data_IF_138629900632
#
_entry.id   IF_138629900632
#
_cell.length_a   1.000
_cell.length_b   1.000
_cell.length_c   1.000
_cell.angle_alpha   90.00
_cell.angle_beta   90.00
_cell.angle_gamma   90.00
#
_symmetry.space_group_name_H-M   'P 1'
#
loop_
_entity.id
_entity.type
_entity.pdbx_description
1 polymer ?
#
# COMPACT_ATOMS: atom_id res chain seq x y z
N UNK A 1 6.33 7.50 9.25
CA UNK A 1 5.65 8.79 8.56
C UNK A 1 6.12 10.10 9.66
N UNK A 2 6.91 11.38 9.04
CA UNK A 2 6.55 12.44 9.96
C UNK A 2 5.66 13.25 9.42
N UNK A 3 4.93 14.27 10.28
CA UNK A 3 4.15 15.00 9.70
C UNK A 3 4.22 16.29 10.55
N UNK A 4 4.90 17.20 9.64
CA UNK A 4 5.00 18.89 9.75
C UNK A 4 4.25 19.74 9.90
N UNK A 5 4.13 20.92 10.31
CA UNK A 5 3.50 22.14 10.01
C UNK A 5 4.59 22.69 9.04
N UNK A 6 4.06 24.13 8.49
CA UNK A 6 4.71 24.65 7.61
C UNK A 6 6.39 25.09 7.93
N UNK A 7 6.52 25.39 8.79
CA UNK A 7 7.54 26.15 9.67
C UNK A 7 8.28 24.79 10.06
N UNK A 8 8.40 23.67 9.74
CA UNK A 8 9.02 22.52 9.52
C UNK A 8 8.81 21.70 10.78
N UNK A 9 8.35 22.15 11.89
CA UNK A 9 7.94 21.93 13.44
C UNK A 9 7.44 19.91 13.20
N UNK A 10 7.89 19.17 14.33
CA UNK A 10 7.11 18.16 14.21
C UNK A 10 5.76 17.88 14.92
N UNK A 11 4.92 17.33 14.35
CA UNK A 11 3.33 17.03 14.59
C UNK A 11 2.65 15.83 14.93
N UNK A 12 3.28 15.12 14.72
CA UNK A 12 3.34 13.55 14.73
C UNK A 12 3.76 12.96 14.36
N UNK A 13 4.46 11.58 14.36
CA UNK A 13 5.28 10.63 13.78
C UNK A 13 4.18 9.26 14.03
N UNK A 14 3.95 8.11 12.75
CA UNK A 14 3.74 7.18 12.33
C UNK A 14 4.44 6.22 11.97
N UNK A 15 4.37 4.94 12.18
CA UNK A 15 5.17 3.73 11.67
C UNK A 15 4.35 3.43 10.06
N UNK A 16 4.79 3.26 9.05
CA UNK A 16 4.25 2.87 8.22
C UNK A 16 5.15 1.08 7.68
N UNK A 17 4.61 1.01 6.40
CA UNK A 17 5.59 -0.45 5.58
C UNK A 17 6.38 -0.45 4.74
N UNK A 18 7.52 -1.39 4.92
CA UNK A 18 9.10 -1.34 3.99
C UNK A 18 9.13 -0.67 3.05
N UNK A 19 10.58 0.35 2.83
CA UNK A 19 10.55 1.04 1.82
C UNK A 19 9.16 1.92 1.10
N UNK A 20 8.53 2.58 1.90
CA UNK A 20 7.76 3.69 1.13
C UNK A 20 8.34 4.35 0.28
N UNK A 21 7.23 4.53 -0.92
CA UNK A 21 7.91 5.01 -1.99
C UNK A 21 7.05 6.38 -2.55
N UNK A 22 5.65 6.20 -2.73
CA UNK A 22 4.39 7.24 -3.15
C UNK A 22 3.37 7.34 -1.64
N UNK A 23 3.38 8.71 -1.87
CA UNK A 23 2.13 8.70 -0.82
C UNK A 23 1.03 9.90 -1.91
N UNK A 24 -0.18 9.79 -1.15
CA UNK A 24 -1.05 10.94 -1.69
C UNK A 24 -2.29 10.95 -0.73
N UNK A 25 -2.93 12.32 -1.05
CA UNK A 25 -4.38 12.53 0.17
C UNK A 25 -5.21 11.97 -0.42
N UNK A 26 -6.78 11.11 0.43
CA UNK A 26 -7.89 11.54 -0.57
C UNK A 26 -8.37 12.79 -0.66
N UNK A 27 -9.25 13.16 -1.45
CA UNK A 27 -9.63 14.68 -2.34
C UNK A 27 -10.48 15.23 -1.02
N UNK A 28 -11.14 14.51 -0.06
CA UNK A 28 -11.51 14.95 1.42
C UNK A 28 -10.71 15.40 2.36
N UNK A 29 -9.51 15.03 2.25
CA UNK A 29 -8.19 15.65 2.67
C UNK A 29 -8.09 15.01 4.14
N UNK A 30 -9.10 13.82 4.14
CA UNK A 30 -9.09 13.29 5.90
C UNK A 30 -8.27 11.41 5.76
N UNK A 31 -7.73 11.31 4.68
CA UNK A 31 -6.57 10.32 4.53
C UNK A 31 -5.35 10.54 4.19
N UNK A 32 -4.42 10.03 4.65
CA UNK A 32 -3.22 9.81 3.48
C UNK A 32 -2.91 8.15 3.24
N UNK A 33 -2.98 8.16 1.94
CA UNK A 33 -2.78 6.62 1.68
C UNK A 33 -0.67 6.54 1.45
N UNK A 34 -0.51 5.56 1.75
CA UNK A 34 1.39 5.44 1.50
C UNK A 34 1.63 3.95 0.88
N UNK A 35 2.12 3.72 -0.38
CA UNK A 35 2.37 2.65 -0.47
C UNK A 35 3.72 2.29 -0.21
N UNK A 36 4.11 0.94 0.40
CA UNK A 36 4.77 0.42 1.14
C UNK A 36 5.48 -0.82 -0.20
N UNK A 37 6.33 -0.53 -0.73
CA UNK A 37 6.89 -1.16 -1.97
C UNK A 37 7.36 -2.65 -1.21
N UNK A 38 8.02 -2.57 0.08
CA UNK A 38 8.91 -3.94 -0.30
C UNK A 38 9.76 -4.68 -0.59
N UNK A 39 10.49 -4.25 -1.51
CA UNK A 39 11.22 -4.81 -2.45
C UNK A 39 12.68 -5.19 -1.46
N UNK A 40 12.78 -7.09 -2.52
CA UNK A 40 13.51 -7.54 -1.20
C UNK A 40 15.21 -6.95 -1.77
N UNK A 41 16.29 -7.45 -0.57
CA UNK A 41 17.33 -7.04 -0.62
C UNK A 41 18.02 -7.74 -1.91
N UNK A 42 19.26 -7.18 -2.70
CA UNK A 42 20.08 -7.56 -3.45
C UNK A 42 19.94 -9.60 -3.90
N UNK A 43 20.37 -9.88 -2.49
CA UNK A 43 20.73 -11.35 -2.17
C UNK A 43 18.90 -12.25 -1.61
N UNK A 44 18.00 -11.48 -1.70
CA UNK A 44 16.85 -11.84 -1.25
C UNK A 44 16.70 -12.76 0.18
N UNK A 45 17.50 -12.34 0.88
CA UNK A 45 17.93 -12.51 2.37
C UNK A 45 16.87 -12.04 3.45
N UNK A 46 15.86 -10.73 2.81
CA UNK A 46 15.24 -9.44 3.47
C UNK A 46 14.17 -9.38 2.18
N UNK A 47 12.93 -10.17 2.64
CA UNK A 47 12.18 -9.61 1.62
C UNK A 47 10.96 -9.27 2.50
N UNK A 48 10.49 -7.88 2.83
CA UNK A 48 9.31 -7.94 3.15
C UNK A 48 8.28 -8.09 2.28
N UNK A 49 6.68 -7.94 2.95
CA UNK A 49 5.65 -7.94 1.97
C UNK A 49 5.35 -6.60 1.42
N UNK A 50 4.95 -6.05 0.40
CA UNK A 50 4.63 -4.86 -0.02
C UNK A 50 2.74 -4.66 0.64
N UNK A 51 2.59 -3.66 1.04
CA UNK A 51 1.49 -2.77 1.57
C UNK A 51 0.98 -1.89 0.70
N UNK A 52 -0.31 -1.22 1.49
CA UNK A 52 -0.52 0.17 2.15
C UNK A 52 -1.04 0.71 3.27
N UNK A 53 0.21 1.57 3.48
CA UNK A 53 -0.64 2.03 5.17
C UNK A 53 -1.62 3.57 4.67
N UNK A 54 -2.69 3.24 5.52
CA UNK A 54 -3.86 4.44 5.03
C UNK A 54 -3.96 4.71 6.83
N UNK A 55 -3.93 6.30 6.88
CA UNK A 55 -3.87 6.97 7.84
C UNK A 55 -4.89 7.88 7.96
N UNK A 56 -5.84 7.85 9.04
CA UNK A 56 -6.43 8.70 9.07
C UNK A 56 -6.07 9.94 10.02
N UNK A 57 -6.78 10.93 8.84
CA UNK A 57 -6.30 12.22 9.59
C UNK A 57 -7.29 13.28 9.62
N UNK A 58 -8.45 12.67 9.73
CA UNK A 58 -10.04 13.49 9.67
C UNK A 58 -10.27 14.63 10.89
N UNK A 59 -9.19 14.24 12.27
CA UNK A 59 -9.23 15.09 13.48
C UNK A 59 -7.74 15.85 13.18
N UNK A 60 -7.35 15.68 12.22
CA UNK A 60 -5.99 17.13 12.37
C UNK A 60 -4.29 15.70 12.42
N UNK A 61 -3.41 16.78 12.84
CA UNK A 61 -2.34 16.03 12.56
C UNK A 61 -1.58 15.59 13.60
N UNK A 62 -2.12 16.53 14.62
CA UNK A 62 -1.11 16.81 16.17
C UNK A 62 -1.15 15.74 17.29
N UNK A 63 -1.76 14.72 16.72
CA UNK A 63 -2.06 13.77 17.42
C UNK A 63 -2.42 12.26 16.93
N UNK A 64 -1.52 12.17 15.74
CA UNK A 64 -1.46 10.85 15.34
C UNK A 64 -0.82 9.90 15.71
N UNK A 65 -1.55 8.92 16.01
CA UNK A 65 -0.65 7.71 16.74
C UNK A 65 -1.12 6.43 15.65
N UNK A 66 -0.37 4.84 16.59
CA UNK A 66 -0.59 4.14 15.38
C UNK A 66 -1.92 3.60 15.36
N UNK A 67 -2.50 3.54 16.05
CA UNK A 67 -4.41 3.33 16.24
C UNK A 67 -4.80 4.56 14.83
N UNK A 68 -4.29 5.36 14.42
CA UNK A 68 -4.91 5.91 13.18
C UNK A 68 -4.31 5.46 11.98
N UNK A 69 -3.34 3.96 11.45
CA UNK A 69 -2.85 3.86 10.72
C UNK A 69 -3.26 2.10 10.74
N UNK A 70 -3.92 2.16 9.55
CA UNK A 70 -4.40 1.00 9.40
C UNK A 70 -3.41 0.40 8.08
N UNK A 71 -2.86 -0.84 7.87
CA UNK A 71 -2.34 -1.52 6.97
C UNK A 71 -3.12 -3.10 6.47
N UNK A 72 -3.22 -2.37 4.93
CA UNK A 72 -3.71 -3.08 3.70
C UNK A 72 -2.20 -4.03 3.09
N UNK A 73 -2.52 -5.30 3.18
CA UNK A 73 -1.83 -5.74 2.72
C UNK A 73 -2.20 -6.96 1.91
N UNK A 74 -1.29 -7.65 1.00
CA UNK A 74 -1.77 -8.83 -0.05
C UNK A 74 -1.62 -10.30 0.39
N UNK A 75 -1.59 -10.68 2.01
CA UNK A 75 -1.69 -11.97 2.18
C UNK A 75 -3.05 -12.60 2.22
N UNK A 76 -3.78 -12.07 2.13
CA UNK A 76 -5.11 -12.87 1.19
C UNK A 76 -4.96 -13.05 -0.08
N UNK A 77 -4.19 -13.56 -0.48
CA UNK A 77 -3.75 -13.67 -2.05
C UNK A 77 -2.47 -14.80 -2.10
N UNK A 78 -2.05 -15.00 -1.05
CA UNK A 78 -1.16 -16.04 -0.81
C UNK A 78 -1.17 -17.56 -1.25
N UNK A 79 -2.52 -17.97 -0.79
CA UNK A 79 -3.28 -19.24 -1.42
C UNK A 79 -3.90 -19.09 -2.93
N UNK A 80 -3.47 -18.15 -3.46
CA UNK A 80 -3.92 -18.33 -5.09
C UNK A 80 -2.75 -17.94 -6.16
N UNK A 81 -1.42 -17.98 -5.53
CA UNK A 81 -0.41 -18.07 -6.47
C UNK A 81 -0.62 -18.64 -7.57
N UNK A 82 -0.82 -19.69 -7.68
CA UNK A 82 -0.59 -20.58 -9.17
C UNK A 82 -1.89 -19.98 -10.05
N UNK A 83 -3.28 -19.80 -9.70
CA UNK A 83 -4.39 -19.11 -10.45
C UNK A 83 -4.00 -17.83 -10.70
N UNK A 84 -3.36 -17.25 -10.07
CA UNK A 84 -2.55 -15.37 -10.27
C UNK A 84 -1.51 -15.47 -11.25
N UNK A 85 -0.65 -16.39 -11.28
CA UNK A 85 0.03 -16.97 -12.22
C UNK A 85 -0.61 -17.38 -13.69
N UNK A 86 -1.29 -17.90 -13.41
CA UNK A 86 -2.06 -18.29 -14.97
C UNK A 86 -2.62 -17.26 -15.05
N UNK A 87 -3.53 -16.01 -14.20
CA UNK A 87 -3.90 -14.98 -14.81
C UNK A 87 -3.04 -13.83 -15.56
N UNK A 88 -1.68 -14.37 -15.57
CA UNK A 88 -0.58 -13.00 -16.11
C UNK A 88 -0.04 -12.36 -14.72
N UNK A 89 -0.41 -12.54 -13.46
CA UNK A 89 0.35 -12.02 -12.96
C UNK A 89 1.58 -12.25 -12.45
N UNK A 90 2.39 -11.53 -12.44
CA UNK A 90 4.02 -12.26 -12.47
C UNK A 90 4.27 -11.72 -10.83
N UNK A 91 4.72 -13.33 -10.46
CA UNK A 91 5.25 -13.63 -9.30
C UNK A 91 6.61 -14.37 -9.65
N UNK A 92 7.87 -14.18 -9.24
CA UNK A 92 8.57 -14.13 -9.65
C UNK A 92 10.02 -14.55 -8.95
N UNK A 93 9.66 -13.36 -7.73
CA UNK A 93 10.95 -13.79 -6.64
C UNK A 93 10.85 -15.25 -6.28
N UNK A 94 12.26 -15.39 -5.50
CA UNK A 94 12.52 -16.84 -5.37
C UNK A 94 12.25 -17.20 -3.97
N UNK A 95 11.18 -18.80 -4.09
CA UNK A 95 10.89 -18.78 -3.33
C UNK A 95 9.40 -17.43 -2.13
N UNK A 96 9.34 -16.45 -3.51
CA UNK A 96 8.60 -15.24 -2.73
C UNK A 96 7.37 -15.95 -2.42
N UNK A 97 6.32 -15.46 -1.14
CA UNK A 97 4.63 -14.90 -1.26
C UNK A 97 4.22 -14.55 -2.22
N UNK A 98 3.05 -14.37 -2.82
CA UNK A 98 2.35 -13.73 -3.54
C UNK A 98 2.11 -12.03 -2.75
N UNK A 99 1.76 -11.75 -1.46
CA UNK A 99 2.30 -10.80 -0.52
C UNK A 99 4.18 -10.17 -1.20
N UNK A 100 4.65 -10.67 -1.29
CA UNK A 100 6.59 -10.42 -1.47
C UNK A 100 6.36 -9.84 -2.20
N UNK A 101 5.82 -10.29 -4.03
CA UNK A 101 6.19 -10.22 -4.76
C UNK A 101 4.89 -8.97 -5.30
N UNK A 102 4.20 -8.54 -4.55
CA UNK A 102 3.15 -7.19 -4.79
C UNK A 102 3.73 -5.93 -4.25
N UNK A 103 4.26 -5.16 -5.35
CA UNK A 103 5.17 -4.43 -4.61
C UNK A 103 4.37 -2.88 -5.36
N UNK A 104 3.68 -2.17 -4.43
CA UNK A 104 3.03 -1.49 -4.76
C UNK A 104 3.61 0.28 -4.29
N UNK A 105 3.75 0.86 -6.02
CA UNK A 105 5.09 2.09 -5.81
C UNK A 105 3.61 3.37 -6.28
N UNK A 106 3.04 3.26 -7.17
CA UNK A 106 2.08 4.65 -8.08
C UNK A 106 0.34 4.61 -7.22
N UNK A 107 0.30 5.62 -6.60
CA UNK A 107 -1.00 5.74 -5.84
C UNK A 107 -2.59 6.45 -6.89
N UNK A 108 -3.41 5.65 -6.97
CA UNK A 108 -4.18 7.45 -7.74
C UNK A 108 -5.76 6.73 -7.25
N UNK A 109 -6.28 7.86 -6.79
CA UNK A 109 -7.63 8.12 -6.24
C UNK A 109 -8.71 8.42 -6.72
N UNK A 110 -9.67 7.74 -6.84
CA UNK A 110 -11.09 8.20 -7.65
C UNK A 110 -11.79 9.53 -6.90
N UNK A 111 -11.99 10.26 -8.03
CA UNK A 111 -12.69 11.95 -7.58
C UNK A 111 -13.99 11.79 -6.26
N UNK A 112 -14.73 11.07 -6.14
CA UNK A 112 -15.49 10.94 -4.78
C UNK A 112 -14.66 9.87 -3.39
N UNK A 113 -13.42 9.88 -4.00
CA UNK A 113 -12.35 9.19 -2.54
C UNK A 113 -13.11 8.12 -1.99
N UNK A 114 -13.74 7.17 -3.02
CA UNK A 114 -14.38 5.95 -2.68
C UNK A 114 -13.20 4.72 -2.80
N UNK A 115 -12.62 4.99 -3.84
CA UNK A 115 -11.67 3.86 -4.12
C UNK A 115 -10.16 4.44 -4.41
N UNK A 116 -8.97 3.60 -4.46
CA UNK A 116 -7.65 3.72 -4.69
C UNK A 116 -7.65 2.68 -5.61
N UNK A 117 -6.24 2.72 -6.65
CA UNK A 117 -5.49 1.94 -7.36
C UNK A 117 -4.27 2.15 -7.41
N UNK A 118 -3.28 0.95 -7.28
CA UNK A 118 -2.03 0.98 -7.42
C UNK A 118 -1.43 0.01 -8.37
N UNK A 119 -0.36 1.23 -8.51
CA UNK A 119 0.57 0.21 -9.57
C UNK A 119 1.49 -1.10 -8.74
N UNK A 120 1.41 -1.84 -9.37
CA UNK A 120 2.57 -3.20 -8.60
C UNK A 120 3.66 -3.21 -9.87
N UNK A 121 4.70 -2.51 -9.63
CA UNK A 121 5.93 -1.95 -10.20
C UNK A 121 6.45 -3.54 -11.07
N UNK A 122 6.75 -4.77 -9.97
CA UNK A 122 7.38 -5.87 -10.66
C UNK A 122 6.12 -6.94 -10.96
N UNK A 123 4.87 -6.89 -10.66
CA UNK A 123 3.71 -7.87 -10.86
C UNK A 123 3.07 -7.95 -12.11
N UNK A 124 3.31 -6.84 -13.30
CA UNK A 124 2.37 -5.95 -14.06
C UNK A 124 0.98 -6.01 -13.92
N UNK A 125 0.57 -6.11 -13.11
CA UNK A 125 -1.09 -5.71 -12.70
C UNK A 125 -1.37 -4.74 -11.31
N UNK A 126 -2.40 -4.47 -11.74
CA UNK A 126 -2.96 -3.16 -10.89
C UNK A 126 -3.91 -3.66 -9.42
N UNK A 127 -3.55 -3.16 -8.14
CA UNK A 127 -4.41 -3.94 -7.07
C UNK A 127 -5.55 -2.12 -6.75
N UNK A 128 -6.56 -3.08 -6.71
CA UNK A 128 -8.10 -1.75 -6.34
C UNK A 128 -8.21 -1.71 -4.91
N UNK A 129 -8.20 -0.90 -4.00
CA UNK A 129 -8.87 -0.84 -2.77
C UNK A 129 -10.18 0.27 -2.54
N UNK A 130 -11.03 -0.68 -2.20
CA UNK A 130 -12.36 0.06 -2.19
C UNK A 130 -11.95 0.57 -0.33
N UNK A 131 -12.04 1.96 -0.72
CA UNK A 131 -11.45 2.89 0.98
C UNK A 131 -12.74 2.71 2.30
N UNK A 132 -14.00 2.58 1.67
CA UNK A 132 -15.08 2.96 2.39
C UNK A 132 -15.00 1.62 3.40
N UNK A 133 -14.55 0.80 3.29
CA UNK A 133 -14.81 -0.59 4.12
C UNK A 133 -13.56 -0.50 5.38
N UNK A 134 -13.75 -0.55 6.15
CA UNK A 134 -12.91 -1.14 7.36
C UNK A 134 -11.67 -2.12 7.55
N UNK A 135 -11.94 -3.20 6.47
CA UNK A 135 -10.91 -4.05 5.86
C UNK A 135 -11.00 -4.09 4.53
N UNK A 136 -9.92 -3.25 3.94
CA UNK A 136 -9.19 -2.60 2.90
C UNK A 136 -8.98 -4.32 2.32
N UNK A 137 -9.73 -4.53 1.41
CA UNK A 137 -9.74 -5.90 0.56
C UNK A 137 -9.25 -5.29 -0.59
N UNK A 138 -7.96 -5.79 -1.35
CA UNK A 138 -7.58 -5.73 -2.27
C UNK A 138 -8.58 -6.55 -3.89
N UNK A 139 -8.46 -6.01 -5.00
CA UNK A 139 -9.26 -7.14 -6.02
C UNK A 139 -7.85 -6.57 -6.86
N UNK A 140 -7.13 -7.83 -7.14
CA UNK A 140 -6.25 -7.93 -8.40
C UNK A 140 -6.26 -8.18 -9.54
N UNK A 141 -5.99 -7.13 -10.45
CA UNK A 141 -6.40 -6.83 -12.30
C UNK A 141 -5.17 -7.91 -13.07
N UNK A 142 -5.25 -8.17 -14.00
CA UNK A 142 -4.52 -8.48 -15.33
C UNK A 142 -5.31 -7.99 -16.35
N UNK A 143 -4.68 -6.43 -16.69
CA UNK A 143 -5.29 -6.53 -18.11
C UNK A 143 -4.03 -5.58 -18.75
N UNK A 144 -3.09 -6.40 -19.54
CA UNK A 144 -2.28 -5.86 -20.78
C UNK A 144 -2.19 -7.17 -21.48
#
# INVERSE_FOLDING_TARGET
MVFLDSEGNLLAEVEVGALPDALTFTPDGKRVLVTNEGEPNEEYTIDPEGSVSIIDVSEGFTNLTQENVTTADFTAFNDQKEELIEAGIRIFGPNASVAQDMEPEYIAVSSDGSSAVFVNSNSACLSFCPLGIKNYKYKLGSRF
#
